data_IF_413016236863
#
_entry.id   IF_413016236863
#
_cell.length_a   1.000
_cell.length_b   1.000
_cell.length_c   1.000
_cell.angle_alpha   90.00
_cell.angle_beta   90.00
_cell.angle_gamma   90.00
#
_symmetry.space_group_name_H-M   'P 1'
#
loop_
_entity.id
_entity.type
_entity.pdbx_description
1 polymer ?
#
# COMPACT_ATOMS: atom_id res chain seq x y z
N UNK A 1 6.74 -0.84 17.74
CA UNK A 1 7.15 -2.48 17.64
C UNK A 1 8.28 -2.71 16.96
N UNK A 2 8.74 -3.16 17.67
CA UNK A 2 10.24 -3.96 16.55
C UNK A 2 9.68 -4.51 15.22
N UNK A 3 10.03 -4.24 14.00
CA UNK A 3 10.04 -5.08 12.68
C UNK A 3 10.74 -6.24 12.80
N UNK A 4 10.80 -7.43 13.10
CA UNK A 4 11.36 -8.29 13.04
C UNK A 4 11.38 -9.21 11.56
N UNK A 5 12.92 -9.35 11.09
CA UNK A 5 12.64 -9.41 9.56
C UNK A 5 13.63 -10.88 9.60
N UNK A 6 13.19 -11.95 8.48
CA UNK A 6 13.84 -13.26 8.29
C UNK A 6 14.98 -12.76 7.25
N UNK A 7 16.23 -13.68 7.11
CA UNK A 7 17.39 -13.15 6.10
C UNK A 7 16.89 -13.49 4.86
N UNK A 8 15.76 -14.18 4.74
CA UNK A 8 14.87 -14.06 3.39
C UNK A 8 14.52 -12.98 2.76
N UNK A 9 13.39 -12.19 3.75
CA UNK A 9 12.29 -10.91 3.75
C UNK A 9 14.06 -10.07 3.66
N UNK A 10 15.27 -9.57 4.39
CA UNK A 10 16.33 -8.94 3.76
C UNK A 10 16.89 -9.06 2.32
N UNK A 11 17.07 -10.54 2.46
CA UNK A 11 16.97 -10.49 0.72
C UNK A 11 16.50 -10.11 -0.37
N UNK A 12 15.35 -10.05 -0.18
CA UNK A 12 14.50 -9.46 -0.96
C UNK A 12 14.47 -7.84 -0.97
N UNK A 13 14.28 -7.48 0.55
CA UNK A 13 15.05 -5.92 0.54
C UNK A 13 15.51 -5.29 -0.16
N UNK A 14 16.79 -6.00 0.05
CA UNK A 14 18.08 -4.96 -0.60
C UNK A 14 18.36 -5.90 -2.01
N UNK A 15 17.96 -7.03 -2.36
CA UNK A 15 18.31 -7.31 -3.74
C UNK A 15 19.14 -8.03 -3.62
N UNK A 16 19.92 -8.64 -2.29
CA UNK A 16 21.43 -9.57 -1.87
C UNK A 16 21.20 -11.03 -1.92
N UNK A 17 21.73 -11.62 -2.44
CA UNK A 17 21.49 -13.26 -1.76
C UNK A 17 21.40 -13.78 -0.26
N UNK A 18 20.07 -14.62 0.06
CA UNK A 18 20.37 -14.53 1.43
C UNK A 18 21.39 -15.38 2.00
N UNK A 19 22.14 -16.20 1.20
CA UNK A 19 23.74 -16.71 1.60
C UNK A 19 24.20 -16.04 2.32
N UNK A 20 25.11 -14.64 1.78
CA UNK A 20 25.30 -13.37 1.93
C UNK A 20 24.58 -13.31 3.65
N UNK A 21 24.02 -12.87 3.46
CA UNK A 21 23.07 -12.15 4.71
C UNK A 21 23.00 -13.17 6.13
N UNK A 22 23.15 -14.60 5.54
CA UNK A 22 23.57 -15.63 6.86
C UNK A 22 24.92 -15.65 7.26
N UNK A 23 26.05 -15.55 5.79
CA UNK A 23 27.12 -15.12 6.16
C UNK A 23 27.73 -14.26 7.08
N UNK A 24 26.68 -13.23 7.50
CA UNK A 24 27.24 -11.87 8.00
C UNK A 24 26.65 -11.96 9.54
N UNK A 25 25.47 -12.68 9.72
CA UNK A 25 24.77 -13.31 10.77
C UNK A 25 25.61 -14.11 11.54
N UNK A 26 26.55 -15.36 11.20
CA UNK A 26 27.45 -16.23 11.33
C UNK A 26 28.77 -15.68 11.88
N UNK A 27 29.12 -14.58 11.67
CA UNK A 27 30.19 -14.10 12.03
C UNK A 27 30.13 -13.57 13.54
N UNK A 28 28.96 -13.45 14.20
CA UNK A 28 28.89 -13.25 15.42
C UNK A 28 29.49 -11.45 16.07
N UNK A 29 29.59 -10.75 14.46
CA UNK A 29 29.82 -9.34 14.84
C UNK A 29 29.29 -8.34 16.08
N UNK A 30 29.73 -8.18 16.96
CA UNK A 30 29.57 -7.26 17.98
C UNK A 30 28.69 -6.14 17.58
N UNK A 31 28.87 -5.58 16.46
CA UNK A 31 28.20 -4.43 15.85
C UNK A 31 26.66 -4.55 15.51
N UNK A 32 26.63 -6.40 14.98
CA UNK A 32 25.59 -6.80 14.31
C UNK A 32 24.45 -7.73 15.44
N UNK A 33 25.79 -8.36 16.51
CA UNK A 33 24.58 -8.88 16.93
C UNK A 33 23.44 -8.61 18.36
N UNK A 34 23.60 -7.12 18.96
CA UNK A 34 22.43 -6.52 19.18
C UNK A 34 21.22 -6.36 18.36
N UNK A 35 21.64 -6.73 17.37
CA UNK A 35 20.28 -6.49 16.26
C UNK A 35 19.53 -7.82 16.15
N UNK A 36 20.60 -9.09 16.21
CA UNK A 36 19.70 -10.16 16.04
C UNK A 36 19.06 -10.61 17.23
N UNK A 37 17.81 -11.88 16.77
CA UNK A 37 17.28 -12.25 17.63
C UNK A 37 17.09 -13.47 17.81
N UNK A 38 17.53 -14.03 18.64
CA UNK A 38 17.47 -15.66 18.48
C UNK A 38 15.92 -16.34 19.06
N UNK A 39 15.26 -17.14 18.39
CA UNK A 39 13.89 -17.65 18.64
C UNK A 39 14.56 -19.08 18.55
N UNK A 40 15.66 -19.93 18.55
CA UNK A 40 16.35 -20.90 18.81
C UNK A 40 16.14 -22.06 17.10
N UNK A 41 15.02 -22.10 16.13
CA UNK A 41 15.39 -22.47 15.10
C UNK A 41 15.95 -21.53 14.06
N UNK A 42 15.61 -20.23 14.27
CA UNK A 42 15.81 -18.93 13.23
C UNK A 42 16.02 -17.71 13.90
N UNK A 43 16.96 -17.34 13.18
CA UNK A 43 17.92 -15.84 14.03
C UNK A 43 17.13 -14.68 12.80
N UNK A 44 16.08 -14.40 13.79
CA UNK A 44 15.75 -12.88 12.97
C UNK A 44 16.41 -11.72 13.46
N UNK A 45 16.31 -10.92 12.19
CA UNK A 45 16.71 -9.29 12.30
C UNK A 45 15.89 -8.40 12.65
N UNK A 46 16.47 -7.45 13.63
CA UNK A 46 15.43 -6.27 13.79
C UNK A 46 15.65 -5.31 12.68
N UNK A 47 14.73 -4.63 12.20
CA UNK A 47 14.99 -3.13 10.90
C UNK A 47 16.18 -2.40 11.58
N UNK A 48 15.90 -1.94 12.55
CA UNK A 48 17.06 -1.09 12.99
C UNK A 48 18.51 -1.90 12.69
N UNK A 49 18.74 -3.01 12.40
CA UNK A 49 20.42 -3.43 12.44
C UNK A 49 20.31 -3.36 11.09
N UNK A 50 19.18 -3.14 9.94
CA UNK A 50 19.53 -3.45 8.57
C UNK A 50 20.31 -2.24 7.82
N UNK A 51 21.00 -1.16 8.38
CA UNK A 51 22.04 -0.44 8.17
C UNK A 51 23.42 -1.08 8.31
N UNK A 52 23.36 -1.75 9.76
CA UNK A 52 24.71 -2.09 9.96
C UNK A 52 25.17 -3.49 9.45
N UNK A 53 23.92 -4.21 9.15
CA UNK A 53 24.53 -5.57 8.30
C UNK A 53 24.27 -5.50 7.08
N UNK A 54 23.94 -4.32 6.37
CA UNK A 54 24.16 -3.88 4.78
C UNK A 54 25.40 -3.42 4.83
N UNK A 55 25.99 -2.08 5.97
CA UNK A 55 27.37 -2.01 6.13
C UNK A 55 28.62 -2.99 5.75
N UNK A 56 28.16 -4.46 6.79
CA UNK A 56 29.19 -5.45 6.86
C UNK A 56 29.08 -6.38 5.22
N UNK A 57 27.75 -6.35 4.49
CA UNK A 57 27.39 -6.69 3.60
C UNK A 57 28.68 -6.33 2.38
N UNK A 58 28.24 -4.78 2.67
CA UNK A 58 29.21 -3.67 1.26
C UNK A 58 30.78 -3.80 1.49
N UNK A 59 31.64 -4.36 2.29
CA UNK A 59 32.46 -4.96 2.45
C UNK A 59 33.42 -5.77 1.24
N UNK A 60 31.99 -6.40 0.96
CA UNK A 60 32.58 -7.72 0.38
C UNK A 60 31.98 -7.52 -1.36
N UNK A 61 31.61 -6.79 -1.30
CA UNK A 61 31.00 -6.42 -2.67
C UNK A 61 31.61 -5.34 -3.65
N UNK A 62 31.58 -5.73 -4.96
CA UNK A 62 32.25 -4.71 -5.91
C UNK A 62 31.14 -3.16 -5.30
N UNK A 63 32.28 -2.16 -5.76
CA UNK A 63 31.66 -1.01 -5.74
C UNK A 63 30.28 -0.80 -6.86
N UNK A 64 31.08 -1.39 -8.01
CA UNK A 64 29.66 -1.39 -9.24
C UNK A 64 28.14 -1.44 -8.85
N UNK A 65 28.37 -3.11 -8.12
CA UNK A 65 27.36 -3.93 -7.49
C UNK A 65 26.42 -3.35 -6.86
N UNK A 66 27.10 -2.54 -5.72
CA UNK A 66 26.56 -1.48 -4.63
C UNK A 66 25.52 -0.31 -5.29
N UNK A 67 26.47 0.16 -6.79
CA UNK A 67 25.87 1.50 -7.19
C UNK A 67 24.52 0.68 -8.52
N UNK A 68 24.51 -0.19 -9.09
CA UNK A 68 23.52 -0.44 -9.39
C UNK A 68 22.39 -0.82 -9.34
N UNK A 69 22.50 -1.84 -7.59
CA UNK A 69 21.52 -2.17 -7.01
C UNK A 69 21.09 -0.72 -6.29
N UNK A 70 21.76 0.61 -5.44
CA UNK A 70 21.11 1.94 -5.60
C UNK A 70 20.76 2.35 -6.59
N UNK A 71 20.77 2.42 -7.79
CA UNK A 71 20.58 2.80 -8.69
C UNK A 71 18.51 2.41 -9.00
N UNK A 72 19.03 1.27 -9.07
CA UNK A 72 17.62 -0.03 -9.05
C UNK A 72 16.38 0.26 -7.75
N UNK A 73 17.21 0.75 -6.67
CA UNK A 73 16.42 1.18 -5.54
C UNK A 73 15.67 2.43 -5.80
N UNK A 74 16.18 3.81 -6.40
CA UNK A 74 16.39 5.09 -6.55
C UNK A 74 15.09 4.97 -7.62
N UNK A 75 15.18 3.81 -8.85
CA UNK A 75 14.39 4.00 -9.74
C UNK A 75 12.68 3.37 -9.25
N UNK A 76 12.76 2.29 -8.36
CA UNK A 76 11.84 2.12 -7.93
C UNK A 76 10.86 2.87 -6.95
N UNK A 77 11.66 3.36 -6.30
CA UNK A 77 11.21 4.70 -5.65
C UNK A 77 10.01 6.15 -6.25
N UNK A 78 11.15 6.15 -7.19
CA UNK A 78 10.44 7.28 -8.34
C UNK A 78 9.27 6.77 -8.98
N UNK A 79 8.84 5.43 -9.84
CA UNK A 79 8.26 4.73 -10.01
C UNK A 79 6.65 4.73 -8.64
N UNK A 80 6.99 4.13 -7.61
CA UNK A 80 6.50 4.07 -6.38
C UNK A 80 5.68 5.50 -6.44
N UNK A 81 6.17 6.59 -6.25
CA UNK A 81 6.22 7.84 -5.78
C UNK A 81 5.43 8.73 -6.96
N UNK A 82 5.16 8.36 -7.90
CA UNK A 82 4.32 8.73 -9.02
C UNK A 82 2.99 7.76 -8.69
N UNK A 83 2.81 6.37 -8.72
CA UNK A 83 1.76 5.43 -8.85
C UNK A 83 1.30 6.35 -7.61
N UNK A 84 1.53 6.29 -6.32
CA UNK A 84 1.04 7.12 -5.37
C UNK A 84 1.13 8.57 -5.68
N UNK A 85 1.01 9.40 -6.54
CA UNK A 85 0.27 10.62 -6.80
C UNK A 85 -0.69 10.34 -7.56
N UNK A 86 -0.62 9.70 -8.57
CA UNK A 86 -1.90 8.71 -9.47
C UNK A 86 -3.02 8.37 -8.65
N UNK A 87 -3.08 7.26 -7.87
CA UNK A 87 -3.90 7.32 -6.94
C UNK A 87 -4.49 7.97 -5.80
N UNK A 88 -3.92 9.21 -5.86
CA UNK A 88 -4.25 9.90 -4.78
C UNK A 88 -4.74 11.21 -5.44
N UNK A 89 -4.73 11.01 -6.63
CA UNK A 89 -5.73 11.88 -7.87
C UNK A 89 -6.71 11.19 -7.86
N UNK A 90 -6.66 9.90 -8.34
CA UNK A 90 -8.14 9.08 -8.38
C UNK A 90 -8.99 9.19 -7.26
N UNK A 91 -8.36 9.26 -6.28
CA UNK A 91 -9.03 8.77 -5.44
C UNK A 91 -9.68 10.02 -4.78
N UNK A 92 -9.64 11.41 -5.29
CA UNK A 92 -9.98 12.35 -5.08
C UNK A 92 -11.15 12.59 -5.76
N UNK A 93 -10.76 12.36 -7.20
CA UNK A 93 -12.04 12.13 -8.60
C UNK A 93 -12.91 11.25 -7.69
N UNK A 94 -12.62 10.22 -7.33
CA UNK A 94 -13.91 9.54 -6.40
C UNK A 94 -14.52 9.74 -5.73
N UNK A 95 -13.96 10.35 -4.95
CA UNK A 95 -14.28 10.83 -3.37
C UNK A 95 -15.34 12.66 -3.85
N UNK A 96 -14.92 13.05 -4.94
CA UNK A 96 -15.96 14.01 -5.44
C UNK A 96 -17.04 13.84 -6.31
N UNK A 97 -17.02 12.27 -6.77
CA UNK A 97 -18.16 11.75 -7.59
C UNK A 97 -19.14 11.08 -6.92
N UNK A 98 -18.37 10.42 -6.09
CA UNK A 98 -19.61 10.26 -4.49
C UNK A 98 -20.32 11.16 -3.90
N UNK A 99 -19.52 12.40 -3.96
CA UNK A 99 -20.24 13.66 -3.27
C UNK A 99 -21.62 14.05 -3.81
N UNK A 100 -21.16 14.09 -5.55
CA UNK A 100 -22.33 14.35 -6.39
C UNK A 100 -23.48 13.68 -6.65
N UNK A 101 -23.04 12.31 -6.30
CA UNK A 101 -23.95 11.24 -6.34
C UNK A 101 -25.14 11.00 -5.35
N UNK A 102 -24.28 11.39 -4.19
CA UNK A 102 -25.04 11.37 -2.69
C UNK A 102 -26.05 12.41 -3.15
N UNK A 103 -25.39 14.07 -3.42
CA UNK A 103 -26.42 15.47 -3.28
C UNK A 103 -27.70 15.34 -4.37
N UNK A 104 -27.22 14.11 -5.75
CA UNK A 104 -28.56 13.75 -6.48
C UNK A 104 -29.68 13.07 -5.84
N UNK A 105 -28.97 12.23 -4.92
CA UNK A 105 -29.82 11.09 -4.19
C UNK A 105 -30.54 11.77 -3.79
N UNK A 106 -30.38 12.52 -2.69
CA UNK A 106 -30.86 13.26 -2.01
C UNK A 106 -32.07 14.51 -2.41
N UNK A 107 -31.51 14.99 -3.50
CA UNK A 107 -32.52 15.96 -4.47
C UNK A 107 -33.63 15.03 -4.98
N UNK A 108 -33.27 13.59 -5.14
CA UNK A 108 -34.15 12.72 -5.95
C UNK A 108 -35.48 12.30 -5.27
N UNK A 109 -34.62 12.02 -3.51
CA UNK A 109 -36.03 11.89 -2.54
C UNK A 109 -36.50 12.81 -1.84
N UNK A 110 -35.91 14.32 -2.21
CA UNK A 110 -36.75 15.44 -1.96
C UNK A 110 -38.05 15.87 -2.74
N UNK A 111 -37.69 15.76 -3.99
CA UNK A 111 -38.93 15.52 -5.08
C UNK A 111 -39.94 14.53 -4.75
N UNK A 112 -40.56 14.03 -3.80
CA UNK A 112 -41.48 13.15 -3.66
C UNK A 112 -42.49 12.84 -5.19
N UNK A 113 -43.08 11.49 -5.05
CA UNK A 113 -43.15 11.15 -6.11
C UNK A 113 -44.70 12.27 -7.54
N UNK A 114 -44.35 11.84 -8.43
CA UNK A 114 -44.98 12.70 -9.27
C UNK A 114 -46.50 12.84 -8.94
N UNK A 115 -47.20 14.08 -8.92
CA UNK A 115 -48.42 14.07 -8.37
C UNK A 115 -49.44 13.70 -9.10
N UNK A 116 -49.94 12.38 -9.25
CA UNK A 116 -51.04 11.78 -10.36
C UNK A 116 -52.13 13.07 -10.13
N UNK A 117 -51.79 13.70 -11.49
CA UNK A 117 -53.10 14.99 -11.89
C UNK A 117 -54.08 13.53 -12.03
N UNK A 118 -55.56 13.37 -10.71
CA UNK A 118 -56.76 12.86 -11.43
C UNK A 118 -57.11 13.92 -12.27
N UNK A 119 -57.10 13.24 -13.21
CA UNK A 119 -58.60 14.08 -14.38
C UNK A 119 -59.47 13.61 -14.33
N UNK A 120 -60.65 14.27 -12.85
CA UNK A 120 -61.98 13.86 -12.69
C UNK A 120 -62.89 14.13 -13.54
N UNK A 121 -62.72 13.12 -15.01
CA UNK A 121 -63.45 13.03 -16.03
C UNK A 121 -65.32 12.85 -14.71
N UNK A 122 -65.84 13.87 -15.32
CA UNK A 122 -67.76 13.79 -14.85
C UNK A 122 -67.92 12.66 -15.10
N UNK A 123 -68.89 12.34 -14.48
CA UNK A 123 -69.82 11.02 -14.46
C UNK A 123 -71.11 11.79 -14.96
N UNK A 124 -71.30 11.43 -16.60
CA UNK A 124 -72.39 11.80 -17.10
C UNK A 124 -72.79 10.36 -17.32
N UNK A 125 -73.50 9.74 -16.75
CA UNK A 125 -74.28 8.51 -16.74
C UNK A 125 -74.80 7.91 -15.63
N UNK A 126 -76.20 8.35 -16.07
CA UNK A 126 -77.57 8.38 -15.56
C UNK A 126 -78.68 7.99 -16.24
N UNK A 127 -79.29 7.76 -17.07
CA UNK A 127 -80.55 8.31 -17.68
C UNK A 127 -81.14 7.04 -17.63
N UNK A 128 -82.88 6.82 -17.58
CA UNK A 128 -83.57 5.68 -17.82
C UNK A 128 -83.33 4.68 -16.24
N UNK A 129 -84.58 4.57 -16.19
CA UNK A 129 -85.72 4.22 -16.07
C UNK A 129 -87.00 4.82 -14.93
#
# INVERSE_FOLDING_TARGET
MKRLLKPREVSNLVGIEEREILRVIARDDPEVTPYLIDLGEERLIDLAGLPVILKKLAYNMPTTEIIENLACQILHLELFSQEREELKRENERLKAEIKRLKAKLSRSQEKGPPKRFRLRFGGFWRLKR
#
